data_IF_127188319071
#
_entry.id   IF_127188319071
#
_cell.length_a   1.000
_cell.length_b   1.000
_cell.length_c   1.000
_cell.angle_alpha   90.00
_cell.angle_beta   90.00
_cell.angle_gamma   90.00
#
_symmetry.space_group_name_H-M   'P 1'
#
loop_
_entity.id
_entity.type
_entity.pdbx_description
1 polymer ?
#
# COMPACT_ATOMS: atom_id res chain seq x y z
N UNK A 1 -45.76 22.42 3.94
CA UNK A 1 -44.61 23.63 3.59
C UNK A 1 -43.48 23.47 3.48
N UNK A 2 -43.35 24.15 2.04
CA UNK A 2 -42.39 24.07 1.18
C UNK A 2 -40.75 24.60 1.79
N UNK A 3 -40.81 25.14 2.91
CA UNK A 3 -39.46 25.85 4.09
C UNK A 3 -38.93 24.39 4.34
N UNK A 4 -39.49 23.39 5.01
CA UNK A 4 -40.10 22.46 5.67
C UNK A 4 -38.75 21.24 4.64
N UNK A 5 -39.61 21.52 3.71
CA UNK A 5 -38.71 19.98 3.09
C UNK A 5 -37.68 20.67 2.39
N UNK A 6 -37.35 22.16 2.02
CA UNK A 6 -36.15 22.40 1.47
C UNK A 6 -35.09 22.35 2.48
N UNK A 7 -35.60 22.80 3.73
CA UNK A 7 -34.29 22.37 5.01
C UNK A 7 -33.99 21.00 5.05
N UNK A 8 -34.63 20.39 4.86
CA UNK A 8 -34.64 18.80 5.24
C UNK A 8 -33.61 18.35 3.91
N UNK A 9 -34.10 18.68 2.33
CA UNK A 9 -33.12 18.39 1.20
C UNK A 9 -31.80 18.98 2.20
N UNK A 10 -31.57 20.14 2.36
CA UNK A 10 -30.72 20.50 2.62
C UNK A 10 -29.43 20.41 3.40
N UNK A 11 -30.19 19.38 4.57
CA UNK A 11 -29.67 18.49 5.61
C UNK A 11 -29.09 17.59 5.17
N UNK A 12 -29.85 16.97 4.36
CA UNK A 12 -29.35 15.50 3.92
C UNK A 12 -27.76 16.08 2.79
N UNK A 13 -28.18 16.99 1.99
CA UNK A 13 -26.74 17.58 1.30
C UNK A 13 -25.34 17.53 2.13
N UNK A 14 -25.87 18.37 3.41
CA UNK A 14 -24.74 18.77 4.32
C UNK A 14 -24.33 17.32 5.14
N UNK A 15 -25.47 16.29 5.29
CA UNK A 15 -24.86 14.88 5.74
C UNK A 15 -24.39 14.15 5.26
N UNK A 16 -24.44 14.04 3.94
CA UNK A 16 -24.16 13.01 2.93
C UNK A 16 -22.46 13.42 2.57
N UNK A 17 -22.29 14.93 2.61
CA UNK A 17 -20.96 15.54 2.40
C UNK A 17 -19.86 14.89 3.96
N UNK A 18 -20.49 15.62 4.69
CA UNK A 18 -19.72 15.39 6.21
C UNK A 18 -19.31 13.73 6.17
N UNK A 19 -20.28 13.25 6.21
CA UNK A 19 -20.27 11.63 5.69
C UNK A 19 -19.01 11.24 5.03
N UNK A 20 -18.89 11.65 3.73
CA UNK A 20 -17.82 11.20 3.20
C UNK A 20 -16.55 11.68 3.56
N UNK A 21 -16.38 12.88 4.18
CA UNK A 21 -14.98 13.48 4.81
C UNK A 21 -14.59 12.39 6.22
N UNK A 22 -15.83 11.92 6.91
CA UNK A 22 -15.65 11.38 7.89
C UNK A 22 -15.38 9.88 7.68
N UNK A 23 -15.77 9.17 6.65
CA UNK A 23 -15.47 7.91 5.84
C UNK A 23 -14.13 8.02 5.47
N UNK A 24 -13.58 9.10 4.74
CA UNK A 24 -12.07 9.29 4.73
C UNK A 24 -11.04 9.70 5.50
N UNK A 25 -11.79 10.30 6.36
CA UNK A 25 -10.54 10.40 7.77
C UNK A 25 -10.44 9.23 8.26
N UNK A 26 -11.22 8.27 8.67
CA UNK A 26 -11.66 7.27 9.29
C UNK A 26 -10.62 5.70 7.97
N UNK A 27 -11.12 6.08 7.02
CA UNK A 27 -10.37 5.00 5.83
C UNK A 27 -8.71 5.53 6.16
N UNK A 28 -8.72 6.87 6.02
CA UNK A 28 -6.87 7.34 6.41
C UNK A 28 -6.41 6.64 8.03
N UNK A 29 -7.24 7.08 8.79
CA UNK A 29 -6.53 6.67 9.93
C UNK A 29 -6.38 4.82 10.09
N UNK A 30 -7.20 4.33 9.49
CA UNK A 30 -6.98 3.07 9.43
C UNK A 30 -5.71 2.55 8.45
N UNK A 31 -5.82 3.03 7.25
CA UNK A 31 -4.32 2.84 6.67
C UNK A 31 -3.10 3.49 7.26
N UNK A 32 -3.06 4.18 7.88
CA UNK A 32 -1.98 4.23 8.60
C UNK A 32 -1.47 3.28 9.94
N UNK A 33 -2.76 3.20 10.67
CA UNK A 33 -2.21 2.67 11.70
C UNK A 33 -2.48 0.61 11.40
N UNK A 34 -2.83 0.53 10.42
CA UNK A 34 -2.65 -0.70 9.67
C UNK A 34 -1.57 -0.89 8.49
N UNK A 35 -1.76 -0.30 7.69
CA UNK A 35 -0.88 -1.04 6.58
C UNK A 35 0.79 -0.23 7.08
N UNK A 36 0.76 0.98 7.16
CA UNK A 36 1.73 1.75 7.42
C UNK A 36 2.64 0.78 8.25
N UNK A 37 2.36 0.56 9.24
CA UNK A 37 3.91 -0.06 10.21
C UNK A 37 3.94 -1.62 9.37
N UNK A 38 3.65 -1.81 9.02
CA UNK A 38 3.75 -3.30 8.45
C UNK A 38 5.22 -2.95 6.92
N UNK A 39 4.60 -1.24 6.11
CA UNK A 39 5.12 -1.17 4.99
C UNK A 39 6.46 -0.37 5.90
N UNK A 40 6.15 0.02 6.58
CA UNK A 40 7.77 1.05 7.68
C UNK A 40 8.35 -0.38 8.10
N UNK A 41 7.78 -1.55 8.87
CA UNK A 41 8.70 -2.58 9.11
C UNK A 41 9.45 -3.33 8.29
N UNK A 42 8.28 -3.76 7.27
CA UNK A 42 9.51 -4.44 6.10
C UNK A 42 10.34 -3.50 5.68
N UNK A 43 10.03 -2.48 5.22
CA UNK A 43 11.03 -1.26 4.66
C UNK A 43 12.81 -1.23 5.56
N UNK A 44 12.29 -1.44 7.39
CA UNK A 44 13.32 -1.17 7.96
C UNK A 44 13.90 -2.29 8.29
N UNK A 45 13.02 -3.19 8.26
CA UNK A 45 13.88 -4.84 8.74
C UNK A 45 13.68 -5.78 7.80
N UNK A 46 13.57 -5.97 6.65
CA UNK A 46 13.67 -6.77 5.16
C UNK A 46 14.56 -5.44 4.44
N UNK A 47 15.50 -6.14 3.58
CA UNK A 47 16.32 -5.63 2.24
C UNK A 47 15.83 -6.52 1.38
N UNK A 48 14.68 -6.06 0.67
CA UNK A 48 14.01 -7.03 0.08
C UNK A 48 14.64 -6.74 -1.64
N UNK A 49 15.07 -5.43 -1.78
CA UNK A 49 16.14 -4.96 -2.64
C UNK A 49 17.91 -5.37 -2.91
N UNK A 50 17.92 -5.72 -1.49
CA UNK A 50 19.70 -6.21 -0.69
C UNK A 50 20.04 -4.63 -1.42
N UNK A 51 19.61 -3.23 -1.37
CA UNK A 51 20.60 -2.15 -1.61
C UNK A 51 21.20 -1.83 -0.10
N UNK A 52 21.15 -1.89 1.17
CA UNK A 52 21.55 -1.76 2.23
C UNK A 52 22.91 -3.27 2.24
N UNK A 53 22.60 -3.83 1.55
CA UNK A 53 24.48 -4.92 1.12
C UNK A 53 25.33 -3.68 0.91
N UNK A 54 26.47 -4.57 1.52
CA UNK A 54 27.96 -3.77 1.60
C UNK A 54 28.82 -3.42 0.08
N UNK A 55 27.54 -3.40 -1.12
CA UNK A 55 28.05 -2.81 -2.32
C UNK A 55 27.71 -1.25 -2.50
N UNK A 56 27.22 -0.52 -1.55
CA UNK A 56 27.05 0.68 -1.90
C UNK A 56 28.32 1.67 -2.60
N UNK A 57 29.46 1.31 -2.46
CA UNK A 57 30.41 1.79 -3.00
C UNK A 57 30.80 1.49 -4.18
N UNK A 58 30.33 0.09 -4.79
CA UNK A 58 30.75 -0.49 -6.34
C UNK A 58 29.34 -0.84 -6.72
N UNK A 59 28.90 -0.22 -7.51
CA UNK A 59 27.96 -1.30 -9.08
C UNK A 59 28.81 -2.73 -8.90
N UNK A 60 28.16 -3.84 -8.61
CA UNK A 60 28.91 -4.92 -9.17
C UNK A 60 27.83 -5.89 -9.30
N UNK A 61 28.17 -6.86 -10.67
CA UNK A 61 27.15 -8.42 -10.58
C UNK A 61 26.80 -8.91 -9.51
N UNK A 62 25.39 -9.60 -9.04
CA UNK A 62 25.37 -10.57 -8.00
C UNK A 62 25.55 -11.81 -8.90
N UNK A 63 26.23 -12.39 -8.07
CA UNK A 63 26.47 -13.81 -8.12
C UNK A 63 24.95 -14.59 -8.50
N UNK A 64 24.50 -15.23 -9.06
CA UNK A 64 23.39 -15.90 -9.36
C UNK A 64 23.90 -17.31 -9.35
N UNK A 65 23.11 -18.49 -8.60
CA UNK A 65 23.55 -19.48 -8.84
C UNK A 65 23.26 -20.15 -10.28
N UNK A 66 23.70 -21.05 -10.80
CA UNK A 66 23.33 -21.91 -12.04
C UNK A 66 21.89 -22.18 -11.94
N UNK A 67 21.30 -21.97 -13.46
CA UNK A 67 19.85 -22.97 -13.69
C UNK A 67 20.26 -24.30 -13.80
N UNK A 68 19.91 -25.07 -13.09
CA UNK A 68 19.12 -26.45 -13.57
C UNK A 68 18.77 -26.43 -15.07
N UNK A 69 19.45 -27.40 -15.48
CA UNK A 69 19.09 -27.84 -16.97
C UNK A 69 18.18 -28.54 -17.29
N UNK A 70 17.60 -28.82 -15.93
CA UNK A 70 16.34 -29.91 -16.71
C UNK A 70 14.95 -29.34 -16.61
N UNK A 71 14.35 -29.86 -17.52
CA UNK A 71 12.78 -29.72 -17.71
C UNK A 71 12.04 -29.08 -17.00
N UNK A 72 11.96 -29.57 -15.84
CA UNK A 72 11.05 -29.39 -14.37
C UNK A 72 11.00 -27.90 -13.92
N UNK A 73 12.90 -27.96 -13.57
CA UNK A 73 13.66 -26.47 -13.25
C UNK A 73 13.19 -25.40 -14.38
N UNK A 74 12.83 -25.85 -15.61
CA UNK A 74 12.23 -24.54 -16.37
C UNK A 74 11.28 -24.40 -16.73
N UNK A 75 10.05 -25.20 -15.98
CA UNK A 75 8.81 -25.00 -16.12
C UNK A 75 8.49 -24.25 -14.79
N UNK A 76 9.32 -23.46 -13.75
CA UNK A 76 9.22 -22.74 -12.76
C UNK A 76 9.76 -21.40 -12.56
N UNK A 77 9.88 -21.30 -14.34
CA UNK A 77 10.34 -19.85 -14.55
C UNK A 77 9.24 -18.67 -15.18
N UNK A 78 8.22 -19.34 -15.63
CA UNK A 78 7.08 -18.65 -15.85
C UNK A 78 6.71 -18.21 -14.72
#
# INVERSE_FOLDING_TARGET
>A
MPILRLAWERFNIIGSVLGDVQGKVIAQVLYFTILVPFGVGSRLFIDPLAIRGKKRLVTSWIDRPAIPSDLNSAREQG
#
